data_IF_005370508609
#
_entry.id   IF_005370508609
#
_cell.length_a   1.000
_cell.length_b   1.000
_cell.length_c   1.000
_cell.angle_alpha   90.00
_cell.angle_beta   90.00
_cell.angle_gamma   90.00
#
_symmetry.space_group_name_H-M   'P 1'
#
loop_
_entity.id
_entity.type
_entity.pdbx_description
1 polymer ?
#
# COMPACT_ATOMS: atom_id res chain seq x y z
N UNK A 1 27.68 -28.79 -43.20
CA UNK A 1 26.64 -29.84 -42.54
C UNK A 1 26.78 -28.16 -40.98
N UNK A 2 25.63 -28.19 -40.69
CA UNK A 2 25.17 -27.36 -39.68
C UNK A 2 25.80 -27.22 -38.44
N UNK A 3 26.55 -26.31 -37.45
CA UNK A 3 26.23 -26.06 -36.28
C UNK A 3 25.78 -24.17 -36.21
N UNK A 4 24.93 -24.15 -36.05
CA UNK A 4 24.74 -22.91 -35.04
C UNK A 4 24.69 -23.22 -33.24
N UNK A 5 25.36 -22.52 -33.02
CA UNK A 5 25.71 -22.62 -31.32
C UNK A 5 24.62 -21.65 -31.10
N UNK A 6 23.48 -21.98 -30.64
CA UNK A 6 22.45 -20.73 -30.29
C UNK A 6 22.54 -20.81 -28.98
N UNK A 7 23.55 -19.88 -28.55
CA UNK A 7 23.47 -19.27 -26.89
C UNK A 7 22.32 -19.11 -26.22
N UNK A 8 21.52 -19.72 -25.50
CA UNK A 8 20.27 -19.19 -25.03
C UNK A 8 20.65 -19.05 -23.87
N UNK A 9 20.52 -17.56 -23.53
CA UNK A 9 20.68 -16.60 -21.95
C UNK A 9 19.13 -16.37 -21.49
N UNK A 10 19.39 -17.88 -20.51
CA UNK A 10 18.10 -17.75 -20.10
C UNK A 10 18.53 -16.75 -18.48
N UNK A 11 18.11 -15.55 -19.01
CA UNK A 11 18.05 -14.54 -17.73
C UNK A 11 16.76 -15.19 -16.71
N UNK A 12 17.02 -15.66 -15.55
CA UNK A 12 16.10 -15.73 -14.57
C UNK A 12 15.84 -13.96 -13.72
N UNK A 13 15.32 -13.51 -14.41
CA UNK A 13 14.35 -12.04 -13.69
C UNK A 13 13.73 -12.99 -12.59
N UNK A 14 14.06 -12.81 -11.34
CA UNK A 14 13.15 -13.00 -10.58
C UNK A 14 12.05 -12.10 -10.38
N UNK A 15 11.13 -12.69 -10.67
CA UNK A 15 9.52 -11.67 -10.91
C UNK A 15 9.16 -11.29 -9.54
N UNK A 16 9.72 -10.85 -8.84
CA UNK A 16 9.04 -10.58 -7.32
C UNK A 16 8.03 -9.78 -7.34
N UNK A 17 6.79 -10.17 -8.14
CA UNK A 17 5.50 -9.49 -7.94
C UNK A 17 5.30 -8.72 -6.63
N UNK A 18 5.47 -7.55 -6.19
CA UNK A 18 5.86 -7.53 -5.10
C UNK A 18 4.24 -7.02 -4.88
N UNK A 19 3.07 -8.00 -3.84
CA UNK A 19 1.72 -7.71 -3.67
C UNK A 19 1.43 -6.35 -2.74
N UNK A 20 0.50 -6.06 -3.76
CA UNK A 20 0.01 -4.60 -4.08
C UNK A 20 -1.23 -4.51 -3.18
N UNK A 21 -1.17 -3.92 -1.79
CA UNK A 21 -2.58 -4.16 -0.56
C UNK A 21 -3.95 -3.00 -1.67
N UNK A 22 -4.98 -3.73 -1.47
CA UNK A 22 -5.77 -3.22 -2.08
C UNK A 22 -6.71 -3.03 -1.06
N UNK A 23 -7.49 -2.69 -1.07
CA UNK A 23 -8.54 -2.31 0.07
C UNK A 23 -9.82 -1.23 -0.50
N UNK A 24 -11.04 -2.60 -0.79
CA UNK A 24 -12.11 -1.92 -1.25
C UNK A 24 -13.03 -0.63 -0.59
N UNK A 25 -12.43 0.08 0.02
CA UNK A 25 -13.26 1.39 0.73
C UNK A 25 -13.57 0.73 2.19
N UNK A 26 -13.97 1.75 2.98
CA UNK A 26 -14.19 1.95 4.48
C UNK A 26 -14.56 3.33 4.98
N UNK A 27 -14.01 3.15 6.09
CA UNK A 27 -13.67 4.27 7.11
C UNK A 27 -12.27 4.51 7.77
N UNK A 28 -11.75 5.61 7.96
CA UNK A 28 -10.98 5.34 8.58
C UNK A 28 -11.00 5.22 9.62
N UNK A 29 -10.33 4.20 10.72
CA UNK A 29 -11.21 4.01 12.19
C UNK A 29 -9.74 4.04 13.47
N UNK A 30 -8.74 4.74 13.01
CA UNK A 30 -7.21 5.05 13.98
C UNK A 30 -6.22 5.56 12.73
N UNK A 31 -5.54 6.95 13.27
CA UNK A 31 -4.57 7.33 13.05
C UNK A 31 -3.53 7.19 14.00
N UNK A 32 -2.34 7.08 13.74
CA UNK A 32 -1.20 7.41 14.72
C UNK A 32 0.00 8.13 13.80
N UNK A 33 0.54 9.07 14.79
CA UNK A 33 1.96 9.94 14.25
C UNK A 33 3.14 9.14 14.53
N UNK A 34 3.96 8.71 13.38
CA UNK A 34 5.19 8.50 14.51
C UNK A 34 6.51 9.07 13.73
N UNK A 35 7.03 9.79 14.20
CA UNK A 35 7.76 10.47 13.75
C UNK A 35 7.83 11.83 12.35
N UNK A 36 8.04 10.72 11.23
CA UNK A 36 8.03 11.30 10.09
C UNK A 36 6.60 10.93 9.10
N UNK A 37 5.90 9.76 9.89
CA UNK A 37 5.13 9.21 9.34
C UNK A 37 3.92 9.01 9.68
N UNK A 38 3.01 9.18 9.17
CA UNK A 38 1.57 8.98 9.44
C UNK A 38 0.84 7.49 9.04
N UNK A 39 0.46 6.55 10.15
CA UNK A 39 -0.10 5.59 10.04
C UNK A 39 -1.64 5.57 10.18
N UNK A 40 -2.37 4.90 9.30
CA UNK A 40 -3.65 4.57 9.80
C UNK A 40 -4.34 3.11 9.48
N UNK A 41 -5.32 2.78 9.61
CA UNK A 41 -5.96 1.85 9.60
C UNK A 41 -7.78 2.16 8.77
N UNK A 42 -8.27 1.22 8.43
CA UNK A 42 -9.68 0.99 7.63
C UNK A 42 -10.59 -0.16 8.35
N UNK A 43 -11.70 0.12 8.86
CA UNK A 43 -12.45 -0.49 9.01
C UNK A 43 -13.68 -0.97 8.28
N UNK A 44 -14.87 -1.61 7.58
CA UNK A 44 -15.68 -2.05 7.03
C UNK A 44 -14.56 -2.32 5.33
N UNK A 45 -13.66 -2.64 5.57
CA UNK A 45 -13.01 -3.00 4.53
C UNK A 45 -12.92 -4.18 3.88
N UNK A 46 -12.48 -4.49 2.77
CA UNK A 46 -11.86 -5.94 1.85
C UNK A 46 -10.77 -5.56 1.98
N UNK A 47 -9.92 -6.26 2.18
CA UNK A 47 -8.20 -6.48 1.57
C UNK A 47 -7.86 -7.61 1.04
N UNK A 48 -7.64 -7.25 0.23
CA UNK A 48 -6.41 -8.65 -0.55
C UNK A 48 -5.16 -7.96 -1.19
N UNK A 49 -4.36 -8.94 -1.76
CA UNK A 49 -2.97 -8.86 -1.98
C UNK A 49 -2.07 -7.88 -1.03
N UNK A 50 -2.20 -8.32 0.22
CA UNK A 50 -1.07 -7.52 1.19
C UNK A 50 0.29 -8.22 1.12
N UNK A 51 1.35 -7.16 0.78
CA UNK A 51 2.36 -7.47 1.21
C UNK A 51 2.59 -8.17 2.59
N UNK A 52 3.79 -9.50 2.74
CA UNK A 52 3.83 -10.45 3.82
C UNK A 52 4.15 -9.42 5.11
N UNK A 53 5.15 -8.17 4.65
CA UNK A 53 5.41 -6.93 5.81
C UNK A 53 4.50 -6.73 6.51
N UNK A 54 3.25 -6.17 5.99
CA UNK A 54 2.15 -5.60 6.10
C UNK A 54 1.44 -6.02 7.47
N UNK A 55 1.88 -7.22 8.44
CA UNK A 55 0.72 -7.62 9.44
C UNK A 55 -0.08 -7.04 10.25
N UNK A 56 0.31 -5.96 10.44
CA UNK A 56 -1.17 -4.97 11.12
C UNK A 56 -1.82 -4.60 10.61
N UNK A 57 -2.27 -5.18 9.11
CA UNK A 57 -3.47 -4.10 7.76
C UNK A 57 -3.27 -2.68 7.95
N UNK A 58 -1.89 -2.01 8.23
CA UNK A 58 -2.29 -0.76 8.35
C UNK A 58 -1.39 -0.30 6.95
N UNK A 59 -1.84 1.44 6.58
CA UNK A 59 -1.04 1.52 6.17
C UNK A 59 -0.53 3.23 6.36
N UNK A 60 1.07 2.92 6.01
CA UNK A 60 1.99 4.25 6.32
C UNK A 60 2.26 5.27 4.99
N UNK A 61 2.06 6.57 5.33
CA UNK A 61 2.41 7.21 4.73
C UNK A 61 3.44 8.91 4.98
N UNK A 62 3.79 9.61 4.68
CA UNK A 62 4.86 10.25 5.12
C UNK A 62 4.14 11.72 5.34
N UNK A 63 4.65 12.10 6.73
CA UNK A 63 3.73 13.46 7.24
C UNK A 63 3.92 14.42 6.02
N UNK A 64 4.55 14.56 5.57
CA UNK A 64 4.77 16.20 4.30
C UNK A 64 3.89 15.53 3.20
N UNK A 65 2.93 14.08 2.97
CA UNK A 65 2.98 13.97 1.53
C UNK A 65 1.21 14.46 1.48
N UNK A 66 0.62 14.87 0.32
CA UNK A 66 -0.27 15.22 -0.66
C UNK A 66 -1.40 14.70 0.13
N UNK A 67 -1.21 13.22 0.59
CA UNK A 67 -1.96 12.23 1.02
C UNK A 67 -2.82 12.48 2.59
N UNK A 68 -1.93 13.44 3.35
CA UNK A 68 -1.70 13.26 4.61
C UNK A 68 -3.17 14.07 5.02
N UNK A 69 -3.37 15.04 4.34
CA UNK A 69 -4.42 16.30 4.72
C UNK A 69 -6.00 15.39 3.93
N UNK A 70 -6.04 14.78 3.31
CA UNK A 70 -6.99 13.98 2.63
C UNK A 70 -7.68 12.64 3.81
N UNK A 71 -6.14 11.48 4.64
CA UNK A 71 -6.64 11.06 5.42
C UNK A 71 -7.41 11.59 6.54
N UNK A 72 -6.49 12.76 7.43
CA UNK A 72 -7.25 13.37 8.13
C UNK A 72 -8.56 14.04 8.20
N UNK A 73 -8.87 14.34 6.95
CA UNK A 73 -10.26 15.15 6.67
C UNK A 73 -11.22 13.66 6.70
N UNK A 74 -10.59 12.79 6.22
CA UNK A 74 -11.58 11.46 6.37
C UNK A 74 -11.90 11.20 7.60
N UNK A 75 -10.98 11.13 8.79
CA UNK A 75 -10.85 10.57 9.67
C UNK A 75 -11.52 11.66 10.18
N UNK A 76 -11.76 12.78 10.25
CA UNK A 76 -12.33 13.70 11.20
C UNK A 76 -13.54 13.77 10.84
N UNK A 77 -14.07 14.29 9.49
CA UNK A 77 -15.58 14.07 9.19
C UNK A 77 -16.30 12.74 9.22
N UNK A 78 -15.58 11.54 9.55
CA UNK A 78 -16.03 10.48 9.25
C UNK A 78 -16.59 9.75 7.76
N UNK A 79 -15.86 10.59 7.02
CA UNK A 79 -15.82 10.14 5.28
C UNK A 79 -15.72 8.93 5.36
N UNK A 80 -16.44 8.04 3.98
CA UNK A 80 -15.97 6.53 3.50
C UNK A 80 -14.73 7.15 2.53
N UNK A 81 -14.19 6.41 2.48
CA UNK A 81 -13.05 6.10 1.81
C UNK A 81 -13.30 4.93 0.71
N UNK A 82 -12.94 5.29 -0.43
CA UNK A 82 -12.94 4.26 -1.58
C UNK A 82 -11.87 3.45 -1.87
N UNK A 83 -11.51 3.21 -3.12
CA UNK A 83 -10.33 2.09 -3.38
C UNK A 83 -9.17 3.08 -2.38
N UNK A 84 -8.45 2.19 -1.87
CA UNK A 84 -7.14 2.03 -0.96
C UNK A 84 -5.87 1.56 -1.81
N UNK A 85 -4.82 1.90 -2.26
CA UNK A 85 -3.93 0.78 -2.64
C UNK A 85 -2.66 1.30 -1.83
N UNK A 86 -1.91 0.21 -2.07
CA UNK A 86 -0.67 0.72 -1.36
C UNK A 86 0.50 0.36 -1.93
N UNK A 87 1.79 0.40 -2.04
CA UNK A 87 2.80 0.27 -2.75
C UNK A 87 3.28 -1.16 -3.12
N UNK A 88 2.88 -2.09 -1.99
CA UNK A 88 3.73 -3.56 -1.89
C UNK A 88 4.74 -3.13 -1.20
N UNK A 89 5.20 -2.77 -0.49
CA UNK A 89 6.32 -2.26 0.60
C UNK A 89 6.08 -1.85 1.71
N UNK A 90 6.65 -2.17 2.77
CA UNK A 90 6.71 -1.60 4.28
C UNK A 90 7.93 -0.17 4.43
N UNK A 91 8.37 0.11 3.72
CA UNK A 91 9.64 1.23 4.08
C UNK A 91 8.94 2.45 4.76
N UNK A 92 8.18 2.60 4.91
CA UNK A 92 7.91 3.86 6.14
C UNK A 92 7.17 3.70 7.42
N UNK A 93 7.15 2.36 7.41
CA UNK A 93 7.17 1.62 8.88
C UNK A 93 7.15 -0.15 8.57
N UNK A 94 8.22 -0.88 9.18
CA UNK A 94 8.30 -2.09 9.42
C UNK A 94 6.83 -3.17 8.77
N UNK A 95 5.69 -2.73 9.71
CA UNK A 95 4.71 -3.80 9.70
C UNK A 95 3.18 -2.68 9.14
N UNK A 96 3.20 -2.08 8.27
CA UNK A 96 2.37 -1.19 7.86
C UNK A 96 2.63 -0.91 6.51
N UNK A 97 1.97 -1.25 5.36
CA UNK A 97 2.08 -1.13 4.17
C UNK A 97 1.63 0.58 3.66
N UNK A 98 3.01 1.05 2.64
CA UNK A 98 3.33 1.86 2.19
C UNK A 98 2.18 2.83 1.25
N UNK A 99 1.75 3.45 1.51
CA UNK A 99 0.34 4.61 1.09
C UNK A 99 0.85 4.42 -0.54
N UNK A 100 0.39 4.12 -1.48
CA UNK A 100 0.27 4.16 -2.96
C UNK A 100 -1.15 5.47 -3.60
N UNK A 101 -2.10 5.06 -3.26
CA UNK A 101 -3.48 5.68 -3.68
C UNK A 101 -4.07 5.81 -2.27
N UNK A 102 -5.12 6.74 -2.58
CA UNK A 102 -6.29 6.80 -1.74
C UNK A 102 -7.23 7.62 -2.14
N UNK A 103 -9.15 7.23 -2.41
CA UNK A 103 -10.23 7.66 -3.22
C UNK A 103 -10.80 8.08 -2.00
N UNK A 104 -11.65 9.29 -1.83
CA UNK A 104 -12.11 10.26 -1.17
C UNK A 104 -13.64 9.18 -2.20
N UNK A 105 -15.25 9.11 -0.90
CA UNK A 105 -16.05 8.52 -1.93
C UNK A 105 -17.02 9.30 -0.70
N UNK A 106 -17.50 10.54 -1.47
CA UNK A 106 -18.90 10.99 -0.48
C UNK A 106 -19.48 10.48 -0.10
#
# INVERSE_FOLDING_TARGET
>A
MKKMFMLAVFVLVPLFSQAQGLSDGGRISSITSLGYVLIFTLSGNKEVDRPDCATTKRFAVQAGSTHVPVIISAFSGGKKVGNVRGLGSCSQSLDSEDLKWIQLVE
#
